data_IF_380235152273
#
_entry.id   IF_380235152273
#
_cell.length_a   1.000
_cell.length_b   1.000
_cell.length_c   1.000
_cell.angle_alpha   90.00
_cell.angle_beta   90.00
_cell.angle_gamma   90.00
#
_symmetry.space_group_name_H-M   'P 1'
#
loop_
_entity.id
_entity.type
_entity.pdbx_description
1 polymer ?
#
# COMPACT_ATOMS: atom_id res chain seq x y z
N UNK A 1 6.73 -2.59 32.42
CA UNK A 1 5.19 -1.74 32.13
C UNK A 1 4.26 -2.36 30.99
N UNK A 2 5.08 -2.20 29.81
CA UNK A 2 5.08 -2.87 28.44
C UNK A 2 4.37 -3.88 28.24
N UNK A 3 4.28 -5.28 29.20
CA UNK A 3 3.76 -6.55 28.81
C UNK A 3 1.92 -6.51 28.82
N UNK A 4 1.68 -5.64 29.61
CA UNK A 4 -0.06 -5.87 29.19
C UNK A 4 0.01 -5.09 28.18
N UNK A 5 0.18 -3.77 27.55
CA UNK A 5 -0.02 -3.77 26.00
C UNK A 5 0.27 -4.41 25.03
N UNK A 6 1.55 -5.47 25.22
CA UNK A 6 2.33 -6.51 24.23
C UNK A 6 1.23 -7.87 24.56
N UNK A 7 0.89 -8.12 25.32
CA UNK A 7 -0.14 -9.09 25.21
C UNK A 7 -1.08 -9.24 24.51
N UNK A 8 -2.00 -7.71 24.84
CA UNK A 8 -3.05 -7.71 24.29
C UNK A 8 -2.97 -7.81 22.73
N UNK A 9 -2.18 -6.92 22.51
CA UNK A 9 -2.15 -6.87 20.94
C UNK A 9 -1.56 -8.25 20.07
N UNK A 10 -0.86 -9.00 21.18
CA UNK A 10 -0.21 -10.55 20.47
C UNK A 10 -2.12 -11.37 20.32
N UNK A 11 -2.29 -10.93 21.20
CA UNK A 11 -4.21 -11.62 21.24
C UNK A 11 -4.85 -10.83 20.20
N UNK A 12 -4.81 -10.01 20.12
CA UNK A 12 -5.41 -8.79 19.04
C UNK A 12 -5.30 -10.07 17.68
N UNK A 13 -3.52 -10.41 17.20
CA UNK A 13 -3.18 -10.60 16.32
C UNK A 13 -3.70 -12.10 16.19
N UNK A 14 -4.16 -12.30 16.91
CA UNK A 14 -4.99 -14.59 16.62
C UNK A 14 -5.97 -14.28 15.91
N UNK A 15 -6.83 -12.80 16.45
CA UNK A 15 -8.61 -13.42 15.45
C UNK A 15 -8.70 -12.56 15.06
N UNK A 16 -7.79 -11.14 14.85
CA UNK A 16 -8.31 -10.25 14.37
C UNK A 16 -7.20 -10.46 12.70
N UNK A 17 -8.68 -10.78 11.73
CA UNK A 17 -7.80 -10.29 9.60
C UNK A 17 -7.31 -9.17 9.80
N UNK A 18 -8.24 -8.34 9.79
CA UNK A 18 -7.22 -6.96 9.68
C UNK A 18 -6.18 -6.61 10.54
N UNK A 19 -5.08 -7.52 11.40
CA UNK A 19 -3.88 -7.03 12.10
C UNK A 19 -3.08 -6.46 11.63
N UNK A 20 -2.31 -6.81 10.49
CA UNK A 20 -1.57 -6.29 9.27
C UNK A 20 -2.14 -5.42 8.71
N UNK A 21 -3.17 -4.37 8.63
CA UNK A 21 -3.51 -3.57 7.35
C UNK A 21 -2.82 -2.59 7.62
N UNK A 22 -2.00 -1.88 8.68
CA UNK A 22 -1.27 -0.93 9.20
C UNK A 22 -0.20 -0.44 7.98
N UNK A 23 0.19 -1.72 8.44
CA UNK A 23 1.94 -2.20 7.79
C UNK A 23 1.68 -2.38 6.50
N UNK A 24 0.34 -3.25 5.80
CA UNK A 24 0.27 -3.44 4.45
C UNK A 24 0.12 -2.62 3.96
N UNK A 25 -1.08 -1.42 4.39
CA UNK A 25 -0.91 0.06 3.68
C UNK A 25 0.02 0.82 3.66
N UNK A 26 1.18 1.07 4.46
CA UNK A 26 2.03 1.42 4.47
C UNK A 26 3.24 1.08 2.87
N UNK A 27 3.33 0.04 3.09
CA UNK A 27 4.54 -0.90 1.94
C UNK A 27 3.91 -0.43 0.77
N UNK A 28 2.44 -0.91 0.95
CA UNK A 28 1.28 0.06 -0.90
C UNK A 28 1.81 1.02 -1.15
N UNK A 29 1.26 2.00 -0.25
CA UNK A 29 1.63 3.60 -0.45
C UNK A 29 3.24 3.70 -0.73
N UNK A 30 3.98 2.97 -0.39
CA UNK A 30 5.25 3.10 -0.62
C UNK A 30 5.94 2.37 -1.97
N UNK A 31 5.22 1.16 -2.38
CA UNK A 31 5.82 0.42 -3.62
C UNK A 31 4.78 1.69 -4.26
N UNK A 32 3.71 2.29 -4.54
CA UNK A 32 3.22 2.89 -5.38
C UNK A 32 3.64 4.45 -5.99
N UNK A 33 4.26 4.86 -4.51
CA UNK A 33 5.49 6.04 -4.99
C UNK A 33 6.37 5.36 -5.76
N UNK A 34 6.92 4.63 -5.46
CA UNK A 34 8.23 4.24 -6.10
C UNK A 34 8.00 4.07 -7.90
N UNK A 35 6.95 3.38 -7.67
CA UNK A 35 6.42 3.00 -9.26
C UNK A 35 5.90 4.32 -9.52
N UNK A 36 5.36 5.51 -9.11
CA UNK A 36 5.14 6.96 -9.69
C UNK A 36 6.41 7.36 -10.17
N UNK A 37 7.36 7.39 -9.07
CA UNK A 37 8.53 8.12 -9.36
C UNK A 37 9.61 7.64 -10.51
N UNK A 38 8.96 6.27 -10.82
CA UNK A 38 9.55 5.22 -11.99
C UNK A 38 9.33 6.22 -13.08
N UNK A 39 8.09 6.53 -13.52
CA UNK A 39 7.37 6.41 -14.61
C UNK A 39 7.07 8.07 -15.29
N UNK A 40 7.18 8.72 -13.86
CA UNK A 40 7.48 10.33 -14.38
C UNK A 40 8.84 10.60 -14.24
N UNK A 41 10.25 9.90 -13.98
CA UNK A 41 11.78 10.18 -13.91
C UNK A 41 11.79 11.58 -13.59
N UNK A 42 12.63 12.28 -14.78
CA UNK A 42 12.74 14.00 -13.92
C UNK A 42 11.80 14.79 -14.29
N UNK A 43 10.15 13.87 -14.40
CA UNK A 43 9.46 14.87 -13.78
C UNK A 43 8.89 14.67 -12.61
N UNK A 44 8.76 14.32 -12.19
CA UNK A 44 8.75 13.33 -10.31
C UNK A 44 8.87 14.85 -9.51
N UNK A 45 7.61 15.34 -9.14
CA UNK A 45 7.96 15.46 -7.87
C UNK A 45 7.07 14.94 -6.49
N UNK A 46 7.86 15.18 -5.26
CA UNK A 46 7.23 14.44 -4.08
C UNK A 46 5.69 14.95 -3.85
N UNK A 47 5.40 16.21 -4.02
CA UNK A 47 4.71 17.15 -3.65
C UNK A 47 3.73 16.85 -4.55
N UNK A 48 3.41 16.30 -5.57
CA UNK A 48 2.06 16.16 -7.01
C UNK A 48 2.15 14.56 -6.76
N UNK A 49 2.95 13.80 -5.89
CA UNK A 49 2.43 12.86 -5.90
C UNK A 49 1.69 12.67 -4.82
N UNK A 50 1.84 13.62 -3.61
CA UNK A 50 1.11 13.38 -2.42
C UNK A 50 -0.16 14.30 -2.92
N UNK A 51 -0.30 15.40 -3.59
CA UNK A 51 -1.40 16.12 -3.80
C UNK A 51 -2.22 15.21 -4.42
N UNK A 52 -2.35 14.30 -6.02
CA UNK A 52 -2.53 13.42 -6.49
C UNK A 52 -3.38 12.52 -5.66
N UNK A 53 -2.40 11.40 -4.80
CA UNK A 53 -2.77 10.71 -3.46
C UNK A 53 -3.83 10.58 -2.59
N UNK A 54 -4.27 12.36 -2.21
CA UNK A 54 -4.99 12.59 -1.36
C UNK A 54 -6.15 13.19 -1.82
N UNK A 55 -6.11 13.93 -2.80
CA UNK A 55 -7.18 14.38 -3.77
C UNK A 55 -8.07 13.19 -3.68
N UNK A 56 -7.99 11.59 -3.84
CA UNK A 56 -9.13 11.02 -3.92
C UNK A 56 -9.56 10.95 -2.70
N UNK A 57 -9.03 11.15 -1.61
CA UNK A 57 -10.05 10.57 -0.38
C UNK A 57 -9.00 9.42 0.46
N UNK A 58 -10.35 8.51 0.89
CA UNK A 58 -9.98 7.23 1.69
C UNK A 58 -10.44 6.09 0.66
N UNK A 59 -10.25 6.39 -0.91
CA UNK A 59 -10.75 4.55 -1.45
C UNK A 59 -9.95 3.52 -1.07
N UNK A 60 -9.86 2.20 -1.86
CA UNK A 60 -9.50 1.23 -1.63
C UNK A 60 -8.24 1.18 -2.05
N UNK A 61 -6.79 1.17 -1.01
CA UNK A 61 -5.60 1.50 -1.78
C UNK A 61 -5.18 0.54 -2.93
N UNK A 62 -5.54 -0.52 -3.65
CA UNK A 62 -5.64 -1.30 -5.19
C UNK A 62 -6.15 0.23 -6.05
N UNK A 63 -6.99 0.52 -6.10
CA UNK A 63 -8.29 1.28 -6.70
C UNK A 63 -6.99 2.48 -6.96
N UNK A 64 -6.26 3.01 -6.33
CA UNK A 64 -5.49 4.70 -6.25
C UNK A 64 -3.89 4.14 -7.50
N UNK A 65 -3.73 2.93 -7.52
CA UNK A 65 -3.13 2.08 -8.57
C UNK A 65 -3.07 2.31 -9.98
N UNK A 66 -4.26 2.11 -10.28
CA UNK A 66 -4.59 2.74 -11.80
C UNK A 66 -5.03 4.12 -12.09
N UNK A 67 -5.42 4.61 -10.56
CA UNK A 67 -5.65 6.25 -11.02
C UNK A 67 -4.17 6.59 -11.18
N UNK A 68 -2.98 6.81 -10.28
CA UNK A 68 -2.52 7.55 -10.28
C UNK A 68 -1.43 7.03 -11.19
N UNK A 69 -0.95 5.69 -12.14
CA UNK A 69 0.04 5.24 -13.01
C UNK A 69 -0.59 5.39 -14.47
N UNK A 70 0.13 5.56 -15.06
CA UNK A 70 -0.28 5.83 -16.69
C UNK A 70 -0.06 4.26 -17.52
N UNK A 71 1.13 3.41 -16.46
CA UNK A 71 1.03 1.96 -16.66
C UNK A 71 1.09 0.95 -15.58
N UNK A 72 -0.17 1.19 -14.94
CA UNK A 72 -0.32 0.42 -13.79
C UNK A 72 0.22 -0.84 -13.58
N UNK A 73 0.30 -1.69 -14.98
CA UNK A 73 0.92 -3.02 -14.88
C UNK A 73 -0.41 -3.99 -14.66
N UNK A 74 -0.32 -5.15 -14.32
CA UNK A 74 -1.64 -6.24 -14.72
C UNK A 74 -1.77 -6.13 -12.89
N UNK A 75 -2.93 -5.99 -12.75
CA UNK A 75 -3.61 -6.49 -11.31
C UNK A 75 -3.03 -7.63 -11.94
N UNK A 76 -2.65 -8.24 -10.43
CA UNK A 76 -2.75 -9.65 -10.44
C UNK A 76 -3.95 -10.57 -10.37
N UNK A 77 -4.41 -10.81 -11.68
CA UNK A 77 -5.71 -11.44 -12.09
C UNK A 77 -5.66 -13.14 -12.17
N UNK A 78 -4.24 -13.38 -11.83
CA UNK A 78 -4.12 -14.06 -11.23
C UNK A 78 -2.38 -14.67 -10.71
N UNK A 79 -2.58 -14.54 -9.36
CA UNK A 79 -1.04 -14.61 -8.90
C UNK A 79 -0.72 -16.37 -9.29
N UNK A 80 -0.29 -16.83 -10.81
CA UNK A 80 0.22 -17.79 -10.46
C UNK A 80 1.48 -18.00 -9.39
N UNK A 81 0.87 -18.70 -8.31
CA UNK A 81 2.00 -19.15 -7.59
C UNK A 81 2.82 -20.35 -8.17
N UNK A 82 4.26 -20.15 -8.82
CA UNK A 82 5.18 -21.11 -9.32
C UNK A 82 5.95 -20.80 -8.37
N UNK A 83 5.71 -21.57 -7.05
CA UNK A 83 7.20 -21.96 -6.14
C UNK A 83 6.96 -23.67 -6.51
N UNK A 84 7.61 -24.15 -7.46
CA UNK A 84 8.01 -25.61 -7.09
C UNK A 84 9.57 -24.98 -8.42
#
# INVERSE_FOLDING_TARGET
>A
MAELPARREALRGTFDPGYLNYTLGKLMILKLKSDYQKENGSAYTLKEFHDRLLSFGGPALPLLRPALLKNPGKTPSSVKMEWV
#
